data_IF_097123396349
#
_entry.id   IF_097123396349
#
_cell.length_a   1.000
_cell.length_b   1.000
_cell.length_c   1.000
_cell.angle_alpha   90.00
_cell.angle_beta   90.00
_cell.angle_gamma   90.00
#
_symmetry.space_group_name_H-M   'P 1'
#
loop_
_entity.id
_entity.type
_entity.pdbx_description
1 polymer ?
#
# COMPACT_ATOMS: atom_id res chain seq x y z
N UNK A 1 -3.71 3.39 12.58
CA UNK A 1 -2.63 4.68 12.46
C UNK A 1 -4.63 5.61 12.56
N UNK A 2 -3.79 6.87 13.13
CA UNK A 2 -5.30 7.66 13.02
C UNK A 2 -4.78 8.89 12.15
N UNK A 3 -5.50 8.97 11.02
CA UNK A 3 -5.62 10.60 10.19
C UNK A 3 -6.18 11.54 10.62
N UNK A 4 -5.60 12.68 10.63
CA UNK A 4 -6.59 13.77 11.06
C UNK A 4 -7.88 14.07 10.61
N UNK A 5 -7.37 13.64 8.85
CA UNK A 5 -9.16 14.38 7.99
C UNK A 5 -10.10 13.41 7.76
N UNK A 6 -11.12 14.25 8.12
CA UNK A 6 -12.70 13.46 7.37
C UNK A 6 -12.41 12.20 6.56
N UNK A 7 -13.01 11.38 6.52
CA UNK A 7 -12.89 10.24 5.61
C UNK A 7 -12.86 10.30 4.25
N UNK A 8 -13.85 11.52 3.36
CA UNK A 8 -13.92 11.66 1.89
C UNK A 8 -12.16 12.68 1.78
N UNK A 9 -12.04 12.95 2.74
CA UNK A 9 -10.56 13.64 2.47
C UNK A 9 -9.20 12.54 2.80
N UNK A 10 -8.82 11.41 4.06
CA UNK A 10 -8.64 10.93 4.08
C UNK A 10 -8.01 10.02 2.88
N UNK A 11 -9.23 9.44 2.20
CA UNK A 11 -8.93 7.91 1.12
C UNK A 11 -8.44 8.10 0.11
N UNK A 12 -8.22 9.45 -0.62
CA UNK A 12 -7.63 9.95 -1.60
C UNK A 12 -6.11 9.57 -1.20
N UNK A 13 -5.55 10.14 0.32
CA UNK A 13 -3.97 9.87 0.38
C UNK A 13 -3.45 8.79 0.35
N UNK A 14 -4.47 7.12 0.04
CA UNK A 14 -4.09 6.31 0.24
C UNK A 14 -4.00 5.37 -0.99
N UNK A 15 -4.47 6.42 -2.10
CA UNK A 15 -4.01 6.11 -3.39
C UNK A 15 -2.50 5.69 -4.24
N UNK A 16 -2.90 5.64 -5.13
CA UNK A 16 -0.59 4.97 -5.52
C UNK A 16 -0.17 6.76 -5.38
N UNK A 17 -0.80 7.46 -6.27
CA UNK A 17 -0.28 9.22 -6.04
C UNK A 17 -0.61 9.61 -4.61
N UNK A 18 -1.47 9.85 -4.09
CA UNK A 18 -1.64 10.42 -3.20
C UNK A 18 -0.56 10.07 -1.67
N UNK A 19 -0.09 8.64 -1.78
CA UNK A 19 0.87 8.38 -0.95
C UNK A 19 1.89 9.43 -1.42
N UNK A 20 2.53 9.79 -2.36
CA UNK A 20 3.86 10.39 -2.90
C UNK A 20 3.36 11.60 -1.52
N UNK A 21 2.45 11.89 -1.72
CA UNK A 21 3.05 13.20 -0.35
C UNK A 21 2.95 13.26 0.55
N UNK A 22 3.12 11.99 1.44
CA UNK A 22 3.90 11.97 2.42
C UNK A 22 4.56 10.29 3.44
N UNK A 23 4.01 9.39 1.88
CA UNK A 23 5.03 8.10 2.36
C UNK A 23 6.36 8.48 1.54
N UNK A 24 7.42 8.68 2.42
CA UNK A 24 8.46 8.65 2.02
C UNK A 24 9.07 7.93 1.31
N UNK A 25 9.83 8.26 0.28
CA UNK A 25 10.75 7.12 -0.82
C UNK A 25 9.59 6.61 -2.00
N UNK A 26 8.06 6.81 -1.57
CA UNK A 26 7.10 6.02 -2.35
C UNK A 26 6.92 6.79 -3.97
N UNK A 27 7.73 6.38 -5.48
CA UNK A 27 7.18 6.76 -5.98
C UNK A 27 7.03 6.15 -7.07
N UNK A 28 5.63 5.96 -7.38
CA UNK A 28 4.96 4.71 -8.45
C UNK A 28 5.05 5.49 -9.61
N UNK A 29 5.45 4.45 -10.48
CA UNK A 29 6.09 4.75 -11.92
C UNK A 29 4.82 3.87 -13.00
N UNK A 30 4.12 4.58 -13.76
CA UNK A 30 2.94 3.81 -14.21
C UNK A 30 3.39 3.65 -16.04
N UNK A 31 3.26 2.32 -16.09
CA UNK A 31 3.64 2.01 -17.65
C UNK A 31 2.61 2.40 -18.54
N UNK A 32 1.85 2.73 -17.88
CA UNK A 32 0.71 3.30 -19.30
C UNK A 32 -0.45 4.64 -18.89
N UNK A 33 -0.39 5.23 -19.48
CA UNK A 33 -1.74 6.08 -18.79
C UNK A 33 -2.35 5.64 -18.20
N UNK A 34 -2.86 6.66 -16.73
CA UNK A 34 -4.13 6.10 -15.79
C UNK A 34 -4.52 7.50 -15.71
N UNK A 35 -6.23 7.41 -16.20
CA UNK A 35 -6.99 8.72 -15.50
C UNK A 35 -6.88 8.74 -14.25
N UNK A 36 -7.45 7.75 -13.55
CA UNK A 36 -7.36 7.13 -12.03
C UNK A 36 -6.50 6.34 -11.93
N UNK A 37 -5.53 6.57 -10.99
CA UNK A 37 -4.65 5.50 -10.41
C UNK A 37 -5.01 4.65 -9.61
N UNK A 38 -6.29 4.68 -9.41
CA UNK A 38 -6.66 4.10 -8.16
C UNK A 38 -7.93 2.83 -8.72
N UNK A 39 -8.23 2.86 -9.99
CA UNK A 39 -8.85 1.89 -10.80
C UNK A 39 -8.70 0.59 -10.70
N UNK A 40 -9.32 -0.20 -10.24
CA UNK A 40 -9.41 -1.55 -10.24
C UNK A 40 -8.27 -2.09 -11.44
N UNK A 41 -7.59 -3.06 -11.94
CA UNK A 41 -6.67 -3.16 -12.98
C UNK A 41 -5.52 -2.61 -13.38
N UNK A 42 -5.98 -1.23 -12.75
CA UNK A 42 -4.03 -0.14 -12.89
C UNK A 42 -3.05 -0.87 -12.02
N UNK A 43 -2.21 -0.09 -12.96
CA UNK A 43 -0.95 -1.14 -12.86
C UNK A 43 0.36 0.16 -12.65
N UNK A 44 1.32 -0.61 -11.43
CA UNK A 44 2.20 0.46 -11.60
C UNK A 44 3.21 0.03 -10.48
N UNK A 45 4.63 0.83 -10.57
CA UNK A 45 5.64 -0.50 -10.25
C UNK A 45 6.48 0.72 -8.94
N UNK A 46 7.07 0.05 -8.12
CA UNK A 46 8.20 0.87 -7.16
C UNK A 46 9.73 0.61 -7.21
N UNK A 47 9.99 1.26 -7.29
CA UNK A 47 11.53 0.67 -6.77
C UNK A 47 11.59 1.25 -5.50
N UNK A 48 12.43 0.27 -4.85
CA UNK A 48 13.01 0.20 -3.45
C UNK A 48 14.53 -0.24 -3.12
N UNK A 49 15.54 0.69 -3.11
CA UNK A 49 17.12 0.34 -3.39
C UNK A 49 17.24 -0.72 -4.40
N UNK A 50 16.93 -0.47 -5.57
CA UNK A 50 16.81 -1.58 -7.34
C UNK A 50 15.89 -3.02 -6.48
N UNK A 51 15.09 -3.07 -5.63
CA UNK A 51 14.01 -3.80 -5.86
C UNK A 51 12.84 -3.47 -6.18
N UNK A 52 12.56 -3.63 -8.02
CA UNK A 52 11.23 -3.35 -8.52
C UNK A 52 10.02 -4.48 -7.67
N UNK A 53 9.14 -4.06 -7.69
CA UNK A 53 7.83 -4.22 -7.62
C UNK A 53 6.83 -3.83 -8.55
N UNK A 54 5.85 -4.76 -8.73
CA UNK A 54 4.54 -4.56 -9.49
C UNK A 54 3.68 -4.90 -9.00
N UNK A 55 3.03 -3.85 -9.05
CA UNK A 55 1.38 -3.42 -8.16
C UNK A 55 0.62 -3.48 -8.82
N UNK A 56 -0.33 -4.06 -8.51
CA UNK A 56 -2.12 -3.62 -9.36
C UNK A 56 -3.25 -3.48 -8.04
N UNK A 57 -3.97 -2.59 -8.63
CA UNK A 57 -5.37 -2.36 -8.19
C UNK A 57 -5.87 -3.52 -7.99
N UNK A 58 -6.16 -4.39 -7.03
CA UNK A 58 -7.13 -5.53 -7.40
C UNK A 58 -9.00 -4.85 -7.11
N UNK A 59 -9.06 -3.83 -5.92
CA UNK A 59 -10.01 -3.20 -5.53
C UNK A 59 -10.34 -2.31 -4.84
N UNK A 60 -11.67 -1.35 -5.09
CA UNK A 60 -11.19 0.43 -4.75
C UNK A 60 -12.85 0.26 -4.11
N UNK A 61 -13.14 0.67 -2.81
CA UNK A 61 -14.96 0.89 -2.21
C UNK A 61 -14.12 2.44 -2.18
N UNK A 62 -15.18 3.58 -2.79
CA UNK A 62 -14.93 5.00 -1.95
C UNK A 62 -15.57 4.94 -1.03
N UNK A 63 -15.85 4.22 -0.15
CA UNK A 63 -16.36 4.13 1.33
C UNK A 63 -15.45 3.51 1.82
N UNK A 64 -14.21 3.91 1.53
CA UNK A 64 -13.27 3.38 2.63
C UNK A 64 -12.39 1.91 2.49
N UNK A 65 -12.42 1.48 1.47
CA UNK A 65 -11.54 0.34 1.28
C UNK A 65 -10.69 0.43 -0.39
N UNK A 66 -9.23 -0.08 0.17
CA UNK A 66 -8.83 -0.08 -1.33
C UNK A 66 -7.55 -1.13 -0.98
N UNK A 67 -7.67 -2.42 -2.36
CA UNK A 67 -6.73 -3.39 -2.47
C UNK A 67 -5.42 -3.40 -3.40
N UNK A 68 -4.76 -4.00 -3.04
CA UNK A 68 -3.45 -4.43 -4.10
C UNK A 68 -3.11 -5.17 -4.18
N UNK A 69 -2.51 -6.16 -4.91
CA UNK A 69 -1.60 -7.09 -5.30
C UNK A 69 -0.38 -6.39 -5.84
N UNK A 70 0.48 -7.05 -4.77
CA UNK A 70 2.26 -6.58 -5.22
C UNK A 70 3.33 -7.98 -5.13
N UNK A 71 4.04 -7.72 -6.48
CA UNK A 71 4.96 -8.96 -6.75
C UNK A 71 6.41 -8.22 -6.77
N UNK A 72 7.53 -8.65 -5.90
CA UNK A 72 8.94 -8.27 -6.35
C UNK A 72 9.62 -9.81 -7.03
N UNK A 73 9.68 -9.68 -8.17
CA UNK A 73 9.92 -10.99 -9.12
C UNK A 73 11.16 -11.59 -7.65
N UNK A 74 11.23 -12.94 -7.97
CA UNK A 74 12.61 -13.28 -7.21
C UNK A 74 12.25 -13.34 -5.35
N UNK A 75 11.56 -12.29 -5.35
CA UNK A 75 11.52 -12.36 -3.91
C UNK A 75 10.48 -12.51 -2.94
N UNK A 76 9.48 -11.84 -3.10
CA UNK A 76 7.84 -12.26 -2.71
C UNK A 76 6.76 -11.45 -3.82
N UNK A 77 5.67 -12.40 -3.31
CA UNK A 77 3.98 -11.90 -3.94
C UNK A 77 3.26 -11.67 -2.72
N UNK A 78 2.19 -11.28 -2.30
CA UNK A 78 0.97 -10.77 -1.74
C UNK A 78 0.46 -9.69 -2.03
N UNK A 79 -0.71 -9.88 -1.05
CA UNK A 79 -1.66 -8.73 -1.24
C UNK A 79 -1.57 -7.39 0.27
N UNK A 80 -1.93 -6.24 -0.14
CA UNK A 80 -2.19 -5.10 0.68
C UNK A 80 -3.17 -4.54 0.73
N UNK A 81 -4.27 -4.53 2.14
CA UNK A 81 -5.13 -4.30 2.02
C UNK A 81 -5.37 -3.12 3.32
N UNK A 82 -6.05 -1.92 2.43
CA UNK A 82 -6.42 -0.51 3.18
C UNK A 82 -7.69 -0.53 3.44
N UNK A 83 -8.31 0.11 4.69
CA UNK A 83 -8.89 0.34 5.62
C UNK A 83 -9.51 1.59 5.95
N UNK A 84 -10.59 2.19 5.48
CA UNK A 84 -10.38 3.99 6.27
C UNK A 84 -11.80 3.82 6.65
N UNK A 85 -11.76 4.07 8.11
CA UNK A 85 -13.28 3.92 8.87
C UNK A 85 -13.13 5.79 9.56
N UNK A 86 -14.74 6.18 9.32
CA UNK A 86 -14.54 7.46 10.28
C UNK A 86 -14.19 7.32 11.58
N UNK A 87 -14.19 8.19 12.18
CA UNK A 87 -13.49 8.27 13.66
C UNK A 87 -13.88 9.49 14.38
N UNK A 88 -14.96 10.17 14.95
CA UNK A 88 -14.91 11.39 15.06
C UNK A 88 -14.91 12.59 13.77
N UNK A 89 -13.77 13.48 14.20
CA UNK A 89 -13.46 14.35 12.93
C UNK A 89 -12.26 13.82 11.82
N UNK A 90 -11.84 12.99 12.71
CA UNK A 90 -10.88 11.92 11.84
C UNK A 90 -11.38 10.69 11.26
N UNK A 91 -10.13 9.93 10.60
CA UNK A 91 -10.59 8.88 10.40
C UNK A 91 -9.39 7.68 10.62
N UNK A 92 -10.01 6.58 11.23
CA UNK A 92 -9.19 5.34 11.26
C UNK A 92 -8.77 4.76 9.98
N UNK A 93 -7.38 4.38 10.27
CA UNK A 93 -6.84 3.78 8.62
C UNK A 93 -6.14 2.28 9.45
N UNK A 94 -6.57 1.07 8.40
CA UNK A 94 -5.68 0.26 8.87
C UNK A 94 -5.20 -0.79 7.90
N UNK A 95 -4.02 -0.76 7.86
CA UNK A 95 -3.32 -1.16 6.73
C UNK A 95 -3.14 -2.98 7.00
N UNK A 96 -3.22 -4.23 6.00
CA UNK A 96 -2.41 -5.04 6.13
C UNK A 96 -1.99 -5.83 5.26
N UNK A 97 -0.94 -6.64 5.49
CA UNK A 97 -0.63 -7.16 4.49
C UNK A 97 -0.68 -8.61 4.58
N UNK A 98 -0.96 -9.49 3.50
CA UNK A 98 -0.92 -10.83 3.22
C UNK A 98 0.23 -11.33 2.60
N UNK A 99 1.87 -11.90 2.13
CA UNK A 99 3.01 -11.44 1.56
C UNK A 99 3.39 -13.16 2.07
N UNK A 100 3.73 -13.60 0.79
CA UNK A 100 4.18 -15.31 0.73
C UNK A 100 5.76 -15.12 0.25
N UNK A 101 7.07 -15.18 1.06
CA UNK A 101 8.13 -15.15 0.28
C UNK A 101 8.09 -16.30 -0.79
N UNK A 102 8.87 -15.83 -1.94
CA UNK A 102 9.20 -16.86 -2.71
C UNK A 102 10.58 -17.54 -2.91
N UNK A 103 11.32 -17.37 -1.25
CA UNK A 103 12.83 -17.58 -1.38
C UNK A 103 13.10 -17.59 0.01
N UNK A 104 13.68 -18.77 0.68
CA UNK A 104 13.99 -19.12 1.92
C UNK A 104 14.16 -16.99 2.84
N UNK A 105 15.71 -16.66 1.94
CA UNK A 105 15.75 -15.49 2.42
C UNK A 105 15.01 -14.69 2.93
N UNK A 106 13.81 -14.41 1.47
CA UNK A 106 12.81 -13.55 2.05
C UNK A 106 11.99 -13.59 2.96
N UNK A 107 11.71 -15.31 3.49
CA UNK A 107 11.00 -15.78 4.41
C UNK A 107 11.67 -14.96 6.02
N UNK A 108 13.11 -14.99 6.06
CA UNK A 108 13.55 -14.41 7.17
C UNK A 108 13.03 -12.97 7.63
N UNK A 109 13.11 -12.22 6.09
CA UNK A 109 12.56 -11.02 5.64
C UNK A 109 11.63 -10.50 6.43
N UNK A 110 10.35 -11.27 5.95
CA UNK A 110 9.06 -11.32 5.99
C UNK A 110 8.93 -11.08 7.73
N UNK A 111 9.72 -12.20 8.10
CA UNK A 111 9.06 -12.81 9.51
C UNK A 111 9.70 -11.75 10.01
N UNK A 112 10.88 -10.81 10.23
CA UNK A 112 11.31 -9.49 10.46
C UNK A 112 10.53 -8.77 10.81
N UNK A 113 9.77 -8.11 9.16
CA UNK A 113 8.83 -7.27 8.95
C UNK A 113 7.72 -7.40 9.72
N UNK A 114 6.90 -9.00 9.64
CA UNK A 114 6.22 -9.00 11.04
C UNK A 114 6.24 -8.75 12.21
N UNK A 115 7.42 -8.67 12.78
CA UNK A 115 8.10 -8.36 14.37
C UNK A 115 8.20 -7.29 14.50
N UNK A 116 8.33 -6.37 13.67
CA UNK A 116 8.28 -4.97 13.22
C UNK A 116 7.13 -4.30 12.63
N UNK A 117 6.49 -5.02 12.96
CA UNK A 117 5.34 -4.34 11.92
C UNK A 117 4.11 -2.97 12.51
N UNK A 118 4.62 -2.70 13.76
CA UNK A 118 3.76 -2.00 14.81
C UNK A 118 4.47 -0.78 14.94
N UNK A 119 5.56 -1.17 14.75
CA UNK A 119 6.75 0.43 14.70
C UNK A 119 6.80 0.96 13.25
N UNK A 120 6.89 -0.19 11.59
CA UNK A 120 6.43 0.50 10.53
C UNK A 120 5.42 1.46 10.16
N UNK A 121 4.20 1.13 11.58
CA UNK A 121 3.23 1.90 10.90
C UNK A 121 3.10 2.73 11.84
N UNK A 122 4.17 3.00 13.02
CA UNK A 122 3.84 4.11 13.92
C UNK A 122 4.51 5.88 12.99
N UNK A 123 5.87 5.17 11.37
CA UNK A 123 6.47 5.89 11.23
C UNK A 123 5.65 6.32 9.49
N UNK A 124 4.36 5.88 9.56
CA UNK A 124 3.67 5.33 8.13
C UNK A 124 2.63 7.09 8.92
#
# INVERSE_FOLDING_TARGET
MNCPFPLQEAVPLFTPMGERLWAQGWDPAFPAPAADDSEPGTIFQTDHAGRLSIWTVIHRNPGGAMGYATTTPGDRAGTVAVSCQPMGSGTRVTVSYDLTALTPTANDELTRFAMDYPDFLAHW
#
